data_IF_454542016511
#
_entry.id   IF_454542016511
#
_cell.length_a   1.000
_cell.length_b   1.000
_cell.length_c   1.000
_cell.angle_alpha   90.00
_cell.angle_beta   90.00
_cell.angle_gamma   90.00
#
_symmetry.space_group_name_H-M   'P 1'
#
loop_
_entity.id
_entity.type
_entity.pdbx_description
1 polymer ?
#
# COMPACT_ATOMS: atom_id res chain seq x y z
N UNK A 1 19.54 -5.70 2.29
CA UNK A 1 18.70 -5.55 3.72
C UNK A 1 18.05 -6.74 4.54
N UNK A 2 18.80 -7.23 5.54
CA UNK A 2 18.47 -8.49 6.42
C UNK A 2 17.02 -7.53 7.02
N UNK A 3 16.30 -7.60 7.12
CA UNK A 3 14.86 -7.89 7.34
C UNK A 3 14.12 -8.83 7.64
N UNK A 4 14.86 -9.27 8.96
CA UNK A 4 14.19 -10.19 9.99
C UNK A 4 13.21 -9.98 10.71
N UNK A 5 11.85 -9.81 9.88
CA UNK A 5 10.40 -9.56 10.21
C UNK A 5 9.64 -10.98 11.33
N UNK A 6 9.26 -10.65 12.40
CA UNK A 6 8.48 -11.40 13.14
C UNK A 6 7.26 -12.15 12.57
N UNK A 7 7.76 -12.39 11.06
CA UNK A 7 6.36 -13.78 10.29
C UNK A 7 7.87 -15.01 9.92
N UNK A 8 8.59 -15.46 11.06
CA UNK A 8 9.87 -15.65 10.71
C UNK A 8 10.19 -16.93 10.13
N UNK A 9 10.10 -16.95 9.04
CA UNK A 9 11.01 -17.64 8.03
C UNK A 9 11.43 -17.45 6.70
N UNK A 10 11.30 -16.45 6.25
CA UNK A 10 11.58 -15.69 4.68
C UNK A 10 12.52 -14.16 4.89
N UNK A 11 13.70 -14.29 4.64
CA UNK A 11 14.82 -13.49 4.10
C UNK A 11 14.46 -12.62 2.50
N UNK A 12 15.05 -11.72 3.10
CA UNK A 12 15.37 -10.98 1.79
C UNK A 12 16.93 -10.41 1.67
N UNK A 13 17.51 -10.62 0.19
CA UNK A 13 18.04 -11.02 0.52
C UNK A 13 18.95 -9.57 -0.70
N UNK A 14 19.77 -8.68 -1.26
CA UNK A 14 20.13 -7.45 -1.88
C UNK A 14 21.01 -8.05 -2.54
N UNK A 15 21.20 -8.37 -3.72
CA UNK A 15 22.40 -8.63 -4.36
C UNK A 15 22.93 -7.29 -5.46
N UNK A 16 23.47 -5.85 -4.84
CA UNK A 16 23.54 -4.75 -6.01
C UNK A 16 24.15 -4.95 -7.45
N UNK A 17 23.58 -4.80 -8.21
CA UNK A 17 24.53 -4.78 -9.31
C UNK A 17 24.46 -6.22 -10.20
N UNK A 18 23.92 -7.45 -9.51
CA UNK A 18 23.53 -8.74 -9.88
C UNK A 18 22.68 -9.04 -11.44
N UNK A 19 23.19 -9.87 -12.13
CA UNK A 19 21.85 -10.34 -13.02
C UNK A 19 20.75 -11.21 -12.50
N UNK A 20 20.03 -11.52 -12.99
CA UNK A 20 19.13 -12.48 -12.92
C UNK A 20 19.52 -14.02 -12.29
N UNK A 21 20.62 -14.00 -13.31
CA UNK A 21 21.39 -15.46 -13.37
C UNK A 21 22.27 -15.85 -12.50
N UNK A 22 22.66 -14.24 -11.43
CA UNK A 22 24.11 -14.41 -10.43
C UNK A 22 23.03 -14.69 -9.61
N UNK A 23 21.66 -13.94 -9.36
CA UNK A 23 20.94 -14.37 -8.39
C UNK A 23 20.08 -15.44 -7.90
N UNK A 24 19.86 -16.01 -8.65
CA UNK A 24 19.49 -17.18 -8.52
C UNK A 24 20.59 -18.35 -7.84
N UNK A 25 21.94 -18.26 -8.61
CA UNK A 25 23.48 -18.77 -8.52
C UNK A 25 23.53 -18.97 -7.14
N UNK A 26 23.72 -17.27 -6.65
CA UNK A 26 24.00 -17.02 -4.85
C UNK A 26 22.80 -17.68 -4.03
N UNK A 27 21.69 -17.01 -4.56
CA UNK A 27 20.50 -17.65 -3.88
C UNK A 27 20.40 -18.95 -3.35
N UNK A 28 20.87 -20.02 -4.50
CA UNK A 28 21.46 -21.36 -4.29
C UNK A 28 22.29 -21.51 -3.61
N UNK A 29 23.84 -21.16 -3.61
CA UNK A 29 24.72 -21.48 -3.23
C UNK A 29 24.27 -21.03 -1.46
N UNK A 30 24.02 -19.68 -0.93
CA UNK A 30 23.42 -19.17 0.06
C UNK A 30 22.18 -20.42 1.13
N UNK A 31 21.35 -20.97 0.30
CA UNK A 31 20.77 -22.15 0.55
C UNK A 31 21.58 -23.57 0.83
N UNK A 32 22.26 -23.71 -0.04
CA UNK A 32 23.05 -24.94 0.70
C UNK A 32 24.02 -24.24 1.39
N UNK A 33 24.74 -23.84 1.69
CA UNK A 33 25.65 -23.73 2.88
C UNK A 33 24.93 -23.36 4.06
N UNK A 34 24.01 -22.51 4.07
CA UNK A 34 23.09 -22.31 5.34
C UNK A 34 22.57 -23.85 5.57
N UNK A 35 21.66 -24.94 5.10
CA UNK A 35 21.31 -26.00 5.19
C UNK A 35 22.60 -26.91 5.34
N UNK A 36 23.71 -26.87 5.44
CA UNK A 36 24.85 -27.47 5.40
C UNK A 36 25.02 -27.37 6.99
N UNK A 37 24.77 -26.22 7.41
CA UNK A 37 25.16 -25.56 8.49
C UNK A 37 24.34 -25.90 9.83
N UNK A 38 22.96 -26.40 9.46
CA UNK A 38 22.08 -26.51 10.69
C UNK A 38 21.44 -28.42 10.73
N UNK A 39 21.68 -28.09 12.15
CA UNK A 39 21.31 -29.92 11.88
C UNK A 39 20.00 -30.76 10.93
N UNK A 40 19.69 -31.63 10.78
CA UNK A 40 18.53 -32.23 10.31
C UNK A 40 17.21 -32.21 11.20
N UNK A 41 16.17 -32.14 10.49
CA UNK A 41 16.22 -31.56 9.79
C UNK A 41 15.81 -29.92 9.08
N UNK A 42 15.95 -29.23 9.25
CA UNK A 42 16.03 -27.68 9.31
C UNK A 42 16.90 -27.48 8.07
N UNK A 43 16.29 -26.86 6.75
CA UNK A 43 16.61 -26.74 5.62
C UNK A 43 15.72 -25.24 5.18
N UNK A 44 17.02 -24.83 4.61
CA UNK A 44 16.83 -23.01 4.00
C UNK A 44 16.63 -23.31 2.30
N UNK A 45 15.66 -22.89 1.55
CA UNK A 45 15.16 -23.17 0.39
C UNK A 45 15.33 -21.93 -0.22
N UNK A 46 15.78 -21.87 -1.13
CA UNK A 46 15.65 -20.82 -2.31
C UNK A 46 14.82 -20.71 -2.89
N UNK A 47 13.55 -19.56 -2.95
CA UNK A 47 12.18 -20.12 -3.70
C UNK A 47 12.15 -18.98 -4.68
N UNK A 48 12.50 -18.04 -5.34
CA UNK A 48 12.46 -16.74 -5.82
C UNK A 48 13.62 -15.74 -6.08
N UNK A 49 13.51 -15.34 -7.07
CA UNK A 49 14.64 -13.72 -7.36
C UNK A 49 12.93 -12.88 -7.45
N UNK A 50 13.38 -11.48 -7.17
CA UNK A 50 12.40 -10.13 -7.12
C UNK A 50 13.19 -9.09 -8.07
N UNK A 51 12.75 -8.57 -9.16
CA UNK A 51 13.07 -7.66 -10.00
C UNK A 51 12.13 -7.11 -11.44
N UNK A 52 12.08 -6.14 -10.88
CA UNK A 52 12.50 -5.24 -9.49
C UNK A 52 10.83 -5.30 -8.53
N UNK A 53 11.51 -4.76 -7.19
CA UNK A 53 10.79 -4.58 -6.39
C UNK A 53 10.30 -3.36 -5.46
N UNK A 54 9.71 -3.05 -4.80
CA UNK A 54 9.38 -1.98 -3.89
C UNK A 54 8.83 -2.49 -2.13
N UNK A 55 9.66 -2.42 -1.32
CA UNK A 55 9.30 -3.06 -0.07
C UNK A 55 8.89 -2.03 0.74
N UNK A 56 7.62 -1.59 1.07
CA UNK A 56 6.91 -0.50 1.81
C UNK A 56 7.09 -0.69 3.71
N UNK A 57 6.66 -2.03 4.28
CA UNK A 57 6.59 -1.97 5.36
C UNK A 57 6.91 -3.40 5.93
N UNK A 58 6.96 -3.70 7.11
CA UNK A 58 6.66 -5.41 7.16
C UNK A 58 5.54 -5.81 6.82
N UNK A 59 5.47 -6.81 5.94
CA UNK A 59 4.06 -7.75 5.60
C UNK A 59 3.50 -7.00 4.44
N UNK A 60 4.59 -6.04 3.80
CA UNK A 60 3.65 -4.67 2.56
C UNK A 60 4.84 -4.86 1.54
N UNK A 61 4.86 -5.75 0.48
CA UNK A 61 5.68 -5.55 -0.68
C UNK A 61 5.31 -6.10 -2.10
N UNK A 62 5.86 -5.79 -3.10
CA UNK A 62 5.38 -5.78 -4.17
C UNK A 62 6.18 -5.78 -5.22
N UNK A 63 6.52 -7.00 -5.73
CA UNK A 63 7.54 -6.81 -7.16
C UNK A 63 7.01 -8.28 -7.81
N UNK A 64 7.85 -8.14 -9.13
CA UNK A 64 7.93 -8.84 -10.61
C UNK A 64 8.87 -10.07 -10.16
N UNK A 65 8.24 -11.43 -9.57
CA UNK A 65 8.98 -12.85 -9.31
C UNK A 65 9.00 -13.36 -10.48
N UNK A 66 10.31 -14.31 -10.21
CA UNK A 66 10.98 -14.93 -11.33
C UNK A 66 11.12 -16.18 -9.88
N UNK A 67 10.67 -17.22 -10.26
CA UNK A 67 10.62 -18.28 -9.52
C UNK A 67 11.96 -19.69 -10.10
N UNK A 68 12.02 -19.23 -11.45
CA UNK A 68 12.97 -19.96 -12.28
C UNK A 68 13.81 -19.45 -13.09
N UNK A 69 15.08 -19.88 -13.74
CA UNK A 69 16.24 -18.96 -14.25
C UNK A 69 15.23 -18.63 -15.75
N UNK A 70 14.61 -19.90 -16.51
CA UNK A 70 14.33 -20.28 -17.52
C UNK A 70 12.67 -19.25 -17.48
N UNK A 71 12.57 -18.83 -16.35
CA UNK A 71 10.97 -17.70 -16.99
C UNK A 71 11.56 -16.52 -17.63
N UNK A 72 11.00 -16.26 -18.55
CA UNK A 72 10.72 -15.05 -19.66
C UNK A 72 9.88 -14.15 -18.73
N UNK A 73 8.59 -14.26 -18.47
CA UNK A 73 7.86 -13.58 -18.02
C UNK A 73 7.81 -13.66 -16.49
N UNK A 74 7.69 -12.00 -15.94
CA UNK A 74 7.56 -12.31 -13.88
C UNK A 74 6.24 -12.56 -14.17
N UNK A 75 5.89 -12.97 -12.85
CA UNK A 75 4.61 -12.69 -11.79
C UNK A 75 4.71 -11.58 -11.22
N UNK A 76 3.68 -10.91 -11.24
CA UNK A 76 3.69 -9.77 -10.02
C UNK A 76 3.06 -10.58 -8.93
N UNK A 77 3.79 -10.48 -8.04
CA UNK A 77 3.40 -10.62 -6.47
C UNK A 77 3.31 -9.32 -5.45
N UNK A 78 2.12 -9.49 -4.96
CA UNK A 78 2.05 -8.30 -4.11
C UNK A 78 1.82 -8.82 -2.67
N UNK A 79 2.21 -8.39 -1.74
CA UNK A 79 1.92 -8.95 0.15
C UNK A 79 1.58 -7.80 0.58
N UNK A 80 0.11 -7.72 1.56
CA UNK A 80 -0.11 -7.23 2.13
C UNK A 80 -0.23 -5.52 1.33
N UNK A 81 0.18 -5.28 0.01
CA UNK A 81 -0.32 -3.65 -0.25
C UNK A 81 -2.08 -3.81 -0.70
N UNK A 82 -2.47 -2.90 -1.01
CA UNK A 82 -4.14 -2.18 -1.27
C UNK A 82 -4.65 -3.31 -2.25
N UNK A 83 -3.56 -4.06 -3.45
CA UNK A 83 -4.12 -4.88 -4.65
C UNK A 83 -4.66 -6.10 -3.76
N UNK A 84 -4.38 -6.56 -2.85
CA UNK A 84 -4.83 -7.81 -2.37
C UNK A 84 -5.81 -7.76 -1.31
N UNK A 85 -6.57 -6.71 -0.98
CA UNK A 85 -6.97 -6.04 0.10
C UNK A 85 -7.91 -5.86 0.11
N UNK A 86 -9.71 -6.71 0.77
CA UNK A 86 -10.58 -6.88 -0.27
C UNK A 86 -11.37 -5.18 0.80
N UNK A 87 -10.55 -4.63 1.78
CA UNK A 87 -11.34 -3.60 2.67
C UNK A 87 -11.44 -2.36 1.79
N UNK A 88 -11.00 -2.34 0.39
CA UNK A 88 -11.13 -0.86 -0.42
C UNK A 88 -12.47 -1.36 -1.44
N UNK A 89 -12.39 -0.10 -2.16
CA UNK A 89 -13.28 -0.06 -3.61
C UNK A 89 -12.20 -0.89 -4.47
N UNK A 90 -12.79 -1.23 -5.74
CA UNK A 90 -11.88 -2.37 -6.73
C UNK A 90 -10.97 -1.32 -7.70
N UNK A 91 -11.50 0.19 -8.01
CA UNK A 91 -10.64 1.21 -8.50
C UNK A 91 -9.40 0.96 -7.84
N UNK A 92 -9.21 1.25 -6.34
CA UNK A 92 -8.33 1.44 -5.97
C UNK A 92 -6.83 0.18 -6.27
N UNK A 93 -7.18 -0.17 -6.22
CA UNK A 93 -6.53 -1.94 -6.53
C UNK A 93 -6.24 -1.52 -7.87
N UNK A 94 -7.04 -2.00 -8.91
CA UNK A 94 -7.21 -1.82 -10.30
C UNK A 94 -5.72 -0.98 -10.74
N UNK A 95 -6.25 0.80 -10.01
CA UNK A 95 -5.20 2.00 -10.35
C UNK A 95 -3.97 1.49 -9.98
N UNK A 96 -3.88 1.09 -8.45
CA UNK A 96 -1.97 0.88 -7.46
C UNK A 96 -1.64 -0.42 -8.77
N UNK A 97 -2.43 -1.23 -8.67
CA UNK A 97 -1.65 -2.17 -9.41
C UNK A 97 -1.21 -2.07 -10.87
N UNK A 98 -2.07 -1.20 -11.46
CA UNK A 98 -1.45 -0.71 -13.44
C UNK A 98 -0.13 0.38 -13.16
N UNK A 99 -0.35 1.26 -12.12
CA UNK A 99 0.34 1.99 -11.34
C UNK A 99 1.78 1.61 -11.57
N UNK A 100 1.82 0.60 -10.85
CA UNK A 100 3.18 -0.11 -10.21
C UNK A 100 3.15 -1.02 -11.38
N UNK A 101 2.61 -1.82 -12.37
CA UNK A 101 3.15 -2.62 -13.22
C UNK A 101 4.06 -1.67 -14.63
N UNK A 102 2.92 -0.04 -14.63
CA UNK A 102 3.84 0.80 -15.95
C UNK A 102 5.08 1.17 -15.22
N UNK A 103 5.26 1.48 -13.60
CA UNK A 103 6.12 1.95 -12.99
C UNK A 103 7.54 1.12 -13.44
N UNK A 104 7.31 -0.45 -13.15
CA UNK A 104 8.37 -1.67 -13.46
C UNK A 104 8.70 -2.13 -15.13
N UNK A 105 7.51 -1.63 -16.01
CA UNK A 105 7.63 -1.58 -17.44
C UNK A 105 8.52 -0.64 -17.55
N UNK A 106 8.05 0.44 -17.67
CA UNK A 106 8.94 1.58 -18.67
C UNK A 106 9.59 2.16 -17.57
N UNK A 107 9.61 2.02 -16.38
CA UNK A 107 10.89 3.09 -15.75
C UNK A 107 10.34 4.66 -15.57
N UNK A 108 9.42 4.75 -16.13
CA UNK A 108 9.47 6.24 -16.16
C UNK A 108 7.89 6.64 -15.48
N UNK A 109 8.30 7.56 -14.77
CA UNK A 109 7.53 8.23 -13.49
C UNK A 109 6.20 9.64 -14.36
N UNK A 110 6.70 9.73 -15.45
CA UNK A 110 5.95 10.70 -16.00
C UNK A 110 4.68 10.27 -17.06
N UNK A 111 4.55 8.86 -17.25
CA UNK A 111 3.63 7.88 -17.82
C UNK A 111 2.52 7.80 -16.63
N UNK A 112 3.59 6.98 -15.38
CA UNK A 112 2.49 6.40 -14.29
C UNK A 112 1.73 8.65 -13.62
N UNK A 113 2.29 9.33 -13.83
CA UNK A 113 1.98 10.54 -13.68
C UNK A 113 0.58 10.67 -14.41
N UNK A 114 0.54 10.74 -15.57
CA UNK A 114 -0.05 10.81 -17.02
C UNK A 114 -1.25 9.73 -16.78
N UNK A 115 -1.48 8.44 -16.27
CA UNK A 115 -1.87 7.62 -16.26
C UNK A 115 -3.12 7.98 -14.37
N UNK A 116 -2.56 8.06 -13.40
CA UNK A 116 -3.01 8.83 -12.34
C UNK A 116 -4.10 9.74 -12.86
N UNK A 117 -3.80 10.60 -13.48
CA UNK A 117 -3.92 11.84 -13.45
C UNK A 117 -5.73 11.79 -14.28
N UNK A 118 -5.76 10.61 -15.36
CA UNK A 118 -6.45 10.46 -16.37
C UNK A 118 -7.27 9.28 -15.45
N UNK A 119 -6.86 8.72 -14.90
CA UNK A 119 -8.16 7.84 -13.50
C UNK A 119 -8.82 9.18 -12.76
N UNK A 120 -7.80 9.68 -12.45
CA UNK A 120 -8.60 11.26 -11.11
C UNK A 120 -9.94 11.65 -11.72
N UNK A 121 -9.07 12.04 -13.14
CA UNK A 121 -10.09 12.70 -13.90
C UNK A 121 -11.59 12.07 -13.91
N UNK A 122 -10.92 10.89 -14.85
CA UNK A 122 -12.39 9.65 -14.77
C UNK A 122 -13.74 9.95 -13.74
N UNK A 123 -12.96 9.91 -12.66
CA UNK A 123 -14.04 9.87 -11.02
C UNK A 123 -14.20 10.81 -10.71
N UNK A 124 -13.56 12.58 -11.15
CA UNK A 124 -14.16 13.59 -11.05
C UNK A 124 -15.18 13.74 -12.11
N UNK A 125 -15.08 13.32 -13.20
CA UNK A 125 -15.95 13.71 -14.48
C UNK A 125 -17.14 12.67 -14.20
N UNK A 126 -17.74 11.47 -12.93
CA UNK A 126 -18.60 10.70 -12.99
C UNK A 126 -18.73 10.24 -13.76
N UNK A 127 -17.54 9.64 -14.76
CA UNK A 127 -17.26 8.33 -15.99
C UNK A 127 -16.76 7.20 -14.97
N UNK A 128 -16.52 7.25 -14.06
CA UNK A 128 -16.44 5.97 -12.90
C UNK A 128 -17.05 5.08 -12.95
N UNK A 129 -16.98 3.41 -13.10
CA UNK A 129 -18.46 2.86 -13.25
C UNK A 129 -18.89 2.72 -11.32
N UNK A 130 -19.88 2.44 -11.30
CA UNK A 130 -20.10 2.54 -9.84
C UNK A 130 -20.05 1.30 -9.13
N UNK A 131 -19.92 0.17 -9.70
CA UNK A 131 -19.03 -1.00 -9.40
C UNK A 131 -18.10 -1.36 -8.71
N UNK A 132 -17.19 -0.43 -9.45
CA UNK A 132 -15.52 -0.02 -8.85
C UNK A 132 -15.54 0.89 -8.08
N UNK A 133 -16.46 1.63 -7.77
CA UNK A 133 -16.37 2.38 -6.55
C UNK A 133 -17.48 2.00 -5.17
N UNK A 134 -17.69 0.53 -5.51
CA UNK A 134 -18.67 0.08 -4.36
C UNK A 134 -17.65 -0.65 -3.22
N UNK A 135 -17.49 -0.27 -1.55
CA UNK A 135 -16.89 -0.59 -1.22
C UNK A 135 -18.19 -2.10 -0.34
N UNK A 136 -17.22 -2.80 0.25
CA UNK A 136 -17.78 -4.43 0.23
C UNK A 136 -17.35 -4.44 2.23
N UNK A 137 -18.02 -4.24 3.09
CA UNK A 137 -18.03 -5.15 4.53
C UNK A 137 -18.74 -5.67 5.20
N UNK A 138 -17.98 -6.51 5.98
CA UNK A 138 -18.43 -7.65 6.87
C UNK A 138 -19.29 -7.35 7.45
N UNK A 139 -20.34 -7.82 8.05
CA UNK A 139 -21.35 -7.54 8.74
C UNK A 139 -21.43 -9.06 10.10
N UNK A 140 -20.81 -8.64 10.96
CA UNK A 140 -20.54 -9.29 12.05
C UNK A 140 -21.65 -9.56 13.04
N UNK A 141 -23.14 -9.16 12.66
CA UNK A 141 -24.52 -9.67 13.52
C UNK A 141 -25.16 -8.20 14.48
N UNK A 142 -25.84 -7.72 14.42
CA UNK A 142 -26.41 -6.30 15.65
C UNK A 142 -25.72 -6.56 16.78
N UNK A 143 -25.87 -7.33 17.64
CA UNK A 143 -25.14 -7.80 18.99
C UNK A 143 -23.90 -8.07 19.27
N UNK A 144 -23.02 -8.22 17.66
CA UNK A 144 -21.61 -8.15 18.21
C UNK A 144 -20.84 -6.71 18.16
N UNK A 145 -21.66 -5.69 18.31
CA UNK A 145 -20.92 -4.32 18.17
C UNK A 145 -20.83 -3.72 19.17
N UNK A 146 -20.09 -3.01 18.88
CA UNK A 146 -20.01 -1.67 20.73
C UNK A 146 -21.47 -0.99 20.86
N UNK A 147 -21.72 -0.28 21.56
CA UNK A 147 -22.87 0.86 21.24
C UNK A 147 -22.03 2.00 20.75
N UNK A 148 -22.59 2.58 20.15
CA UNK A 148 -22.28 3.51 19.14
C UNK A 148 -21.30 3.54 18.34
N UNK A 149 -21.19 2.03 17.45
CA UNK A 149 -20.06 2.06 16.41
C UNK A 149 -20.67 2.17 14.91
N UNK A 150 -19.67 3.13 14.84
CA UNK A 150 -19.95 3.79 13.11
C UNK A 150 -19.29 2.92 12.29
N UNK A 151 -20.09 1.83 11.87
CA UNK A 151 -19.77 0.94 11.10
C UNK A 151 -20.72 1.28 9.82
N UNK A 152 -19.71 1.02 8.64
CA UNK A 152 -20.89 1.30 7.61
C UNK A 152 -21.69 0.00 6.79
N UNK A 153 -21.67 -1.41 7.30
CA UNK A 153 -22.56 -2.17 7.05
C UNK A 153 -23.63 -2.19 8.10
N UNK A 154 -23.13 -1.95 9.35
CA UNK A 154 -24.13 -2.13 10.44
C UNK A 154 -24.98 -1.12 10.09
N UNK A 155 -24.52 0.29 10.08
CA UNK A 155 -25.56 1.88 9.79
C UNK A 155 -26.81 1.16 8.81
N UNK A 156 -26.21 0.72 7.70
CA UNK A 156 -27.15 0.33 6.35
C UNK A 156 -28.35 -0.72 6.70
N UNK A 157 -27.56 -2.01 7.75
CA UNK A 157 -28.56 -2.51 8.13
C UNK A 157 -29.44 -1.72 8.95
N UNK A 158 -29.10 -1.56 9.57
CA UNK A 158 -29.94 -0.88 10.72
C UNK A 158 -31.14 0.05 9.83
N UNK A 159 -30.69 1.01 9.13
CA UNK A 159 -31.88 1.61 8.00
C UNK A 159 -32.83 0.83 7.41
N UNK A 160 -32.33 -0.99 6.87
CA UNK A 160 -32.98 -1.95 6.04
C UNK A 160 -33.86 -2.36 6.89
N UNK A 161 -33.53 -2.85 8.36
CA UNK A 161 -34.13 -3.40 9.29
C UNK A 161 -35.41 -2.30 9.64
N UNK A 162 -35.65 -1.08 9.92
CA UNK A 162 -36.27 0.11 9.79
C UNK A 162 -37.53 -0.21 8.96
N UNK A 163 -36.80 -0.20 7.62
CA UNK A 163 -38.34 -0.76 6.85
C UNK A 163 -38.39 -2.12 6.15
N UNK A 164 -37.75 -2.71 6.83
CA UNK A 164 -38.45 -4.32 6.80
C UNK A 164 -37.24 -4.95 7.60
N UNK A 165 -38.08 -5.63 8.82
CA UNK A 165 -36.87 -6.72 9.83
C UNK A 165 -36.19 -7.55 9.12
N UNK A 166 -36.66 -7.95 7.76
CA UNK A 166 -36.40 -9.57 7.65
C UNK A 166 -34.71 -9.16 6.62
N UNK A 167 -35.01 -8.28 6.72
CA UNK A 167 -33.57 -7.32 5.41
C UNK A 167 -32.30 -7.74 6.48
N UNK A 168 -32.48 -8.11 7.34
CA UNK A 168 -31.03 -8.24 8.01
C UNK A 168 -30.36 -9.27 7.77
N UNK A 169 -29.13 -8.82 6.96
CA UNK A 169 -27.73 -9.37 6.58
C UNK A 169 -27.40 -10.95 7.30
N UNK A 170 -27.11 -12.03 6.76
CA UNK A 170 -26.44 -12.73 7.41
C UNK A 170 -24.48 -12.13 8.32
N UNK A 171 -24.48 -12.92 9.24
CA UNK A 171 -23.44 -12.89 9.66
C UNK A 171 -22.28 -13.62 8.74
N UNK A 172 -21.34 -12.47 8.52
CA UNK A 172 -20.15 -12.53 7.69
C UNK A 172 -20.40 -12.55 6.33
N UNK A 173 -21.72 -11.70 6.11
CA UNK A 173 -21.95 -11.31 4.70
C UNK A 173 -21.01 -10.20 4.96
N UNK A 174 -20.89 -9.59 3.62
CA UNK A 174 -20.37 -8.95 3.04
C UNK A 174 -21.30 -7.55 2.32
N UNK A 175 -21.67 -6.42 3.25
CA UNK A 175 -22.88 -5.57 2.59
C UNK A 175 -22.23 -4.42 1.64
N UNK A 176 -22.69 -4.28 0.49
CA UNK A 176 -22.27 -3.58 -0.54
C UNK A 176 -22.45 -1.88 0.12
N UNK A 177 -21.54 -0.96 -0.46
CA UNK A 177 -22.11 0.17 0.08
C UNK A 177 -21.22 1.02 -0.88
N UNK A 178 -21.61 2.48 -1.38
CA UNK A 178 -20.86 4.03 -1.63
C UNK A 178 -21.20 5.29 -0.62
N UNK A 179 -19.94 5.70 -1.20
CA UNK A 179 -20.10 7.09 -0.64
C UNK A 179 -20.67 8.66 -0.97
N UNK A 180 -22.24 8.97 -1.24
CA UNK A 180 -22.14 10.38 -1.78
C UNK A 180 -21.65 11.46 -1.16
N UNK A 181 -22.44 12.59 -2.10
CA UNK A 181 -21.73 13.67 -1.56
C UNK A 181 -22.98 14.13 -0.61
N UNK A 182 -22.84 15.27 0.39
CA UNK A 182 -23.44 15.72 1.27
C UNK A 182 -23.18 16.85 1.90
N UNK A 183 -23.57 17.66 2.41
CA UNK A 183 -23.10 18.70 3.02
C UNK A 183 -21.81 19.26 3.73
N UNK A 184 -21.08 20.13 3.63
CA UNK A 184 -19.93 20.18 4.36
C UNK A 184 -19.99 19.71 5.71
N UNK A 185 -18.88 19.32 6.41
CA UNK A 185 -19.43 18.92 8.01
C UNK A 185 -19.99 17.74 8.31
N UNK A 186 -21.04 17.26 7.30
CA UNK A 186 -21.49 15.86 7.94
C UNK A 186 -20.83 14.70 7.82
N UNK A 187 -21.05 13.92 8.56
CA UNK A 187 -20.18 12.31 9.67
C UNK A 187 -20.39 11.76 7.80
N UNK A 188 -19.56 11.15 7.50
CA UNK A 188 -18.86 9.92 6.30
C UNK A 188 -20.17 9.53 6.47
N UNK A 189 -19.96 8.46 8.12
CA UNK A 189 -21.10 7.71 7.84
C UNK A 189 -22.76 7.93 7.81
N UNK A 190 -23.35 9.24 7.87
CA UNK A 190 -24.43 9.64 7.19
C UNK A 190 -24.11 9.72 5.75
N UNK A 191 -23.54 9.96 5.07
CA UNK A 191 -23.19 9.57 3.84
C UNK A 191 -23.17 8.51 2.73
N UNK A 192 -23.10 7.42 3.68
CA UNK A 192 -23.03 5.97 2.97
C UNK A 192 -24.49 5.62 2.69
N UNK A 193 -24.95 5.17 1.30
CA UNK A 193 -25.68 4.95 0.38
C UNK A 193 -25.40 2.94 -0.05
N UNK A 194 -26.48 2.20 0.20
CA UNK A 194 -26.39 1.20 -0.90
C UNK A 194 -26.83 1.35 -2.24
N UNK A 195 -25.49 0.98 -3.26
CA UNK A 195 -25.53 1.41 -4.90
C UNK A 195 -27.15 1.46 -5.43
N UNK A 196 -28.20 0.32 -5.34
CA UNK A 196 -29.16 0.68 -5.45
C UNK A 196 -30.14 1.73 -5.18
N UNK A 197 -29.85 2.33 -3.93
CA UNK A 197 -30.73 3.72 -3.68
C UNK A 197 -30.02 4.76 -4.70
N UNK A 198 -28.21 4.98 -5.02
CA UNK A 198 -27.74 6.05 -5.78
C UNK A 198 -28.89 5.67 -7.36
N UNK A 199 -28.83 4.11 -7.81
CA UNK A 199 -29.27 4.34 -8.83
C UNK A 199 -31.15 4.50 -9.42
N UNK A 200 -31.76 4.38 -8.14
CA UNK A 200 -33.09 4.91 -7.79
C UNK A 200 -33.25 6.64 -7.78
N UNK A 201 -32.53 7.09 -6.93
CA UNK A 201 -32.59 8.13 -6.85
C UNK A 201 -31.49 9.41 -7.39
N UNK A 202 -31.97 10.19 -8.82
CA UNK A 202 -31.00 10.83 -9.32
C UNK A 202 -30.19 11.92 -8.83
N UNK A 203 -30.67 12.51 -7.69
CA UNK A 203 -30.11 13.20 -6.93
C UNK A 203 -28.74 12.90 -5.90
N UNK A 204 -28.72 11.75 -6.05
CA UNK A 204 -27.63 11.12 -5.23
C UNK A 204 -26.36 11.03 -5.87
N UNK A 205 -25.29 11.52 -6.31
CA UNK A 205 -24.12 11.55 -6.57
C UNK A 205 -22.74 11.05 -6.07
N UNK A 206 -21.92 10.22 -6.48
CA UNK A 206 -20.74 9.40 -5.42
C UNK A 206 -20.22 10.45 -5.36
N UNK A 207 -19.70 10.74 -4.29
CA UNK A 207 -18.52 11.76 -3.59
C UNK A 207 -17.20 11.90 -4.26
N UNK A 208 -16.49 12.30 -5.59
CA UNK A 208 -15.53 11.77 -6.45
C UNK A 208 -14.04 12.36 -5.44
N UNK A 209 -14.58 13.35 -5.20
CA UNK A 209 -13.25 14.24 -4.44
C UNK A 209 -12.97 13.37 -3.01
N UNK A 210 -14.13 12.31 -2.15
CA UNK A 210 -13.64 11.49 -1.49
C UNK A 210 -12.87 10.87 -1.63
N UNK A 211 -13.08 9.50 -3.18
CA UNK A 211 -12.99 8.38 -3.35
C UNK A 211 -11.51 9.19 -4.42
N UNK A 212 -11.35 9.91 -4.37
CA UNK A 212 -9.66 10.34 -5.10
C UNK A 212 -8.92 10.77 -4.10
N UNK A 213 -9.31 11.70 -2.82
CA UNK A 213 -8.64 12.55 -1.71
C UNK A 213 -8.10 11.11 -0.50
N UNK A 214 -9.02 10.21 -0.25
CA UNK A 214 -8.90 9.60 0.47
C UNK A 214 -8.91 8.34 0.49
N UNK A 215 -9.17 7.39 -0.97
CA UNK A 215 -8.97 6.19 -1.46
C UNK A 215 -7.97 5.60 -2.02
N UNK A 216 -7.84 6.61 -3.30
CA UNK A 216 -7.25 6.22 -4.58
C UNK A 216 -5.37 7.06 -4.33
N UNK A 217 -5.76 8.50 -4.18
CA UNK A 217 -4.31 8.89 -3.90
C UNK A 217 -3.36 8.19 -2.94
N UNK A 218 -4.29 7.91 -1.61
CA UNK A 218 -3.15 7.53 -0.47
C UNK A 218 -2.43 6.36 -0.49
N UNK A 219 -2.77 5.13 -0.78
CA UNK A 219 -2.23 3.70 -1.48
C UNK A 219 -0.91 4.41 -2.25
N UNK A 220 -1.14 5.10 -4.00
CA UNK A 220 -0.11 5.96 -4.61
C UNK A 220 0.78 6.43 -3.91
N UNK A 221 0.64 7.55 -2.60
CA UNK A 221 1.48 8.27 -2.49
C UNK A 221 2.23 7.73 -1.70
N UNK A 222 2.13 6.45 -0.78
CA UNK A 222 2.45 5.72 0.45
C UNK A 222 3.51 4.79 -0.40
N UNK A 223 3.12 4.38 -1.68
CA UNK A 223 3.83 3.64 -2.58
C UNK A 223 5.38 4.93 -3.32
N UNK A 224 4.73 5.62 -3.95
CA UNK A 224 5.85 6.10 -4.32
C UNK A 224 6.54 7.48 -4.02
N UNK A 225 6.55 7.70 -2.60
CA UNK A 225 7.18 8.27 -1.65
C UNK A 225 8.06 7.78 -1.91
N UNK A 226 8.26 6.31 -1.71
CA UNK A 226 9.76 5.89 -1.78
C UNK A 226 10.95 5.94 -2.86
N UNK A 227 10.29 6.16 -3.82
CA UNK A 227 11.00 7.24 -4.88
C UNK A 227 11.19 8.83 -4.87
N UNK A 228 10.61 9.50 -3.69
CA UNK A 228 10.88 10.78 -3.61
C UNK A 228 9.35 11.73 -4.49
N UNK A 229 8.74 10.97 -4.65
CA UNK A 229 7.41 11.47 -5.52
C UNK A 229 6.52 11.65 -4.85
N UNK A 230 6.09 13.32 -4.71
CA UNK A 230 4.75 13.63 -4.20
C UNK A 230 3.11 13.09 -5.12
N UNK A 231 2.89 12.41 -4.87
CA UNK A 231 1.76 11.82 -5.82
C UNK A 231 0.13 12.90 -5.39
N UNK A 232 -0.23 13.60 -4.52
CA UNK A 232 -0.90 14.88 -4.06
C UNK A 232 -0.39 16.17 -4.89
N UNK A 233 0.49 16.88 -5.19
CA UNK A 233 0.74 17.55 -6.53
C UNK A 233 0.47 17.27 -7.87
N UNK A 234 0.20 15.89 -7.87
CA UNK A 234 -0.24 15.75 -9.55
C UNK A 234 -1.77 16.09 -9.82
N UNK A 235 -2.35 15.66 -8.45
CA UNK A 235 -4.05 16.13 -8.34
C UNK A 235 -4.01 17.74 -8.10
N UNK A 236 -3.40 18.37 -7.48
CA UNK A 236 -3.77 19.86 -7.50
C UNK A 236 -3.33 20.32 -9.10
N UNK A 237 -2.89 19.32 -9.78
CA UNK A 237 -2.39 20.20 -11.57
C UNK A 237 -3.61 20.04 -12.13
N UNK A 238 -4.18 19.28 -11.88
CA UNK A 238 -5.61 18.55 -12.96
C UNK A 238 -6.20 20.29 -12.99
N UNK A 239 -6.57 20.34 -13.98
CA UNK A 239 -7.07 21.61 -14.46
C UNK A 239 -8.77 21.54 -13.46
N UNK A 240 -9.13 22.64 -12.45
CA UNK A 240 -10.04 22.41 -11.68
C UNK A 240 -10.83 23.20 -12.74
N UNK A 241 -11.97 22.56 -12.88
CA UNK A 241 -13.10 23.38 -13.83
C UNK A 241 -13.37 24.92 -12.34
N UNK A 242 -13.21 26.09 -13.14
CA UNK A 242 -13.62 27.28 -12.24
C UNK A 242 -15.15 26.95 -12.57
N UNK A 243 -15.56 26.65 -11.68
CA UNK A 243 -16.85 26.84 -11.24
C UNK A 243 -16.75 28.50 -10.71
N UNK A 244 -17.01 29.60 -11.30
CA UNK A 244 -17.07 31.06 -11.00
C UNK A 244 -18.29 30.72 -9.53
N UNK A 245 -17.85 30.90 -8.76
CA UNK A 245 -18.80 30.77 -7.06
C UNK A 245 -17.85 30.28 -6.28
N UNK A 246 -17.77 31.88 -5.41
CA UNK A 246 -17.18 31.86 -3.59
C UNK A 246 -15.47 31.56 -3.26
N UNK A 247 -14.75 32.55 -3.25
CA UNK A 247 -13.65 33.20 -3.14
C UNK A 247 -13.65 32.88 -1.50
N UNK A 248 -14.12 32.28 -0.56
CA UNK A 248 -13.76 32.19 0.74
C UNK A 248 -13.80 31.32 1.21
N UNK A 249 -13.25 29.93 1.13
CA UNK A 249 -13.18 29.11 1.83
C UNK A 249 -11.92 28.28 1.49
N UNK A 250 -11.09 28.89 0.95
CA UNK A 250 -9.29 28.66 0.39
C UNK A 250 -8.30 29.15 1.68
N UNK A 251 -8.72 29.62 3.08
CA UNK A 251 -7.66 30.11 3.81
C UNK A 251 -8.04 29.39 5.43
N UNK A 252 -8.76 28.18 5.86
CA UNK A 252 -7.95 28.05 6.62
C UNK A 252 -7.21 26.23 6.51
N UNK A 253 -7.38 25.60 5.48
CA UNK A 253 -6.65 24.83 5.59
C UNK A 253 -5.07 24.68 5.28
N UNK A 254 -4.50 26.36 5.50
CA UNK A 254 -2.74 26.37 5.22
C UNK A 254 -2.29 26.72 6.83
N UNK A 255 -2.94 27.05 7.60
CA UNK A 255 -2.49 27.08 9.06
C UNK A 255 -2.06 26.05 10.27
N UNK A 256 -2.09 24.71 9.79
CA UNK A 256 -1.92 23.36 10.49
C UNK A 256 -0.53 22.61 9.75
N UNK A 257 -0.25 23.30 8.94
CA UNK A 257 1.47 22.53 8.85
C UNK A 257 2.94 23.29 8.62
N UNK A 258 3.00 24.37 9.63
CA UNK A 258 3.95 24.69 9.68
C UNK A 258 4.61 25.03 11.42
N UNK A 259 4.81 23.26 11.21
CA UNK A 259 5.71 23.29 12.67
C UNK A 259 6.26 21.92 12.62
N UNK A 260 7.30 22.21 11.34
CA UNK A 260 7.92 20.72 10.95
C UNK A 260 9.37 20.66 10.19
N UNK A 261 9.43 22.40 10.25
CA UNK A 261 10.26 22.65 9.50
C UNK A 261 11.84 23.29 10.43
N UNK A 262 11.91 22.42 11.86
CA UNK A 262 12.86 22.63 12.28
C UNK A 262 14.27 21.26 13.18
N UNK A 263 14.02 20.42 12.07
CA UNK A 263 14.62 19.17 12.01
C UNK A 263 15.68 18.94 11.46
N UNK A 264 15.73 19.39 10.05
CA UNK A 264 16.69 18.89 8.95
C UNK A 264 18.08 19.38 9.04
N UNK A 265 18.42 20.69 9.70
CA UNK A 265 19.92 21.31 9.73
C UNK A 265 20.98 20.54 10.31
N UNK A 266 20.52 19.15 10.54
CA UNK A 266 21.24 18.27 11.61
C UNK A 266 22.39 17.09 11.15
N UNK A 267 21.85 16.61 9.66
CA UNK A 267 21.89 14.95 9.03
C UNK A 267 23.37 15.94 7.88
N UNK A 268 23.56 16.94 7.53
CA UNK A 268 24.62 17.31 6.75
C UNK A 268 26.19 17.02 6.56
N UNK A 269 26.61 16.28 8.11
CA UNK A 269 27.98 16.02 8.51
C UNK A 269 28.19 14.79 8.61
N UNK A 270 27.76 13.75 8.18
CA UNK A 270 28.20 12.35 8.17
C UNK A 270 28.53 11.49 6.43
N UNK A 271 29.08 12.33 5.87
CA UNK A 271 29.76 11.17 4.81
C UNK A 271 30.51 11.65 4.40
N UNK A 272 31.39 10.48 4.84
CA UNK A 272 33.49 9.79 4.22
C UNK A 272 33.06 8.81 5.21
N UNK A 273 33.78 7.75 3.96
CA UNK A 273 34.30 6.24 4.16
C UNK A 273 33.53 5.11 4.40
N UNK A 274 33.02 4.15 3.31
CA UNK A 274 33.57 2.92 3.61
C UNK A 274 33.83 2.07 1.90
N UNK A 275 34.38 1.49 1.26
CA UNK A 275 34.22 0.35 0.12
C UNK A 275 34.19 -1.02 1.05
N UNK A 276 34.05 -2.06 0.46
CA UNK A 276 34.17 -3.60 0.26
C UNK A 276 33.89 -3.90 1.47
N UNK A 277 33.20 -4.90 1.20
CA UNK A 277 33.78 -6.72 1.60
C UNK A 277 32.29 -7.40 2.11
N UNK A 278 32.41 -8.59 0.43
CA UNK A 278 31.70 -9.79 0.55
C UNK A 278 31.88 -10.72 1.85
N UNK A 279 32.84 -10.92 2.57
CA UNK A 279 33.44 -11.59 3.61
C UNK A 279 32.76 -11.13 4.88
N UNK A 280 31.94 -9.92 5.21
CA UNK A 280 31.74 -9.25 6.35
C UNK A 280 29.99 -10.25 6.30
N UNK A 281 29.51 -10.25 4.91
CA UNK A 281 28.01 -10.61 5.49
C UNK A 281 28.22 -11.92 5.99
N UNK A 282 28.80 -12.62 5.38
CA UNK A 282 28.83 -14.14 5.77
C UNK A 282 29.55 -14.52 7.41
N UNK A 283 30.63 -13.88 7.86
CA UNK A 283 30.58 -13.65 9.90
C UNK A 283 29.36 -13.05 9.90
N UNK A 284 28.67 -12.00 9.73
CA UNK A 284 27.40 -11.54 10.35
C UNK A 284 26.63 -12.41 10.38
N UNK A 285 26.35 -13.36 9.83
CA UNK A 285 25.38 -14.76 9.55
C UNK A 285 25.68 -15.73 10.57
N UNK A 286 27.17 -15.60 10.64
CA UNK A 286 27.63 -16.97 11.52
C UNK A 286 27.43 -16.49 12.94
N UNK A 287 27.64 -15.11 13.15
CA UNK A 287 27.24 -14.78 14.77
C UNK A 287 26.03 -14.82 15.11
N UNK A 288 24.61 -14.51 14.45
CA UNK A 288 23.06 -14.45 14.50
C UNK A 288 22.42 -15.87 14.75
N UNK A 289 23.55 -17.00 14.30
CA UNK A 289 22.89 -18.70 14.16
C UNK A 289 23.87 -19.46 15.66
N UNK A 290 24.46 -18.61 16.15
CA UNK A 290 26.07 -19.07 17.02
C UNK A 290 25.26 -19.01 18.52
N UNK A 291 24.38 -18.02 18.64
CA UNK A 291 23.88 -17.97 20.13
C UNK A 291 22.62 -18.59 20.78
N UNK A 292 22.82 -19.78 21.31
CA UNK A 292 22.31 -20.48 22.17
C UNK A 292 21.71 -19.80 23.83
N UNK A 293 20.56 -20.03 23.98
CA UNK A 293 19.95 -19.50 25.81
C UNK A 293 20.34 -18.78 26.11
N UNK A 294 19.70 -17.39 26.57
CA UNK A 294 19.06 -17.17 28.14
C UNK A 294 18.35 -16.27 28.09
N UNK A 295 17.27 -16.53 28.59
CA UNK A 295 15.84 -15.26 28.95
C UNK A 295 16.26 -13.66 29.05
N UNK A 296 15.42 -12.61 28.05
CA UNK A 296 14.40 -11.70 28.67
C UNK A 296 14.55 -11.13 27.00
N UNK A 297 13.32 -10.62 27.38
CA UNK A 297 12.38 -9.52 26.67
C UNK A 297 13.36 -8.25 26.17
N UNK A 298 14.20 -8.14 24.89
CA UNK A 298 14.29 -6.94 24.28
C UNK A 298 13.76 -6.46 23.14
N UNK A 299 12.46 -5.85 23.08
CA UNK A 299 12.11 -5.49 22.37
C UNK A 299 12.63 -4.22 21.25
N UNK A 300 13.31 -4.43 20.67
CA UNK A 300 14.30 -3.44 19.74
C UNK A 300 13.24 -2.40 18.73
N UNK A 301 12.92 -1.40 19.05
CA UNK A 301 12.38 0.04 18.01
C UNK A 301 13.32 -0.56 16.30
N UNK A 302 12.47 -0.68 15.31
CA UNK A 302 12.61 -0.15 14.16
C UNK A 302 13.20 1.37 13.82
N UNK A 303 13.73 1.67 13.72
CA UNK A 303 14.13 3.44 13.49
C UNK A 303 14.26 3.20 11.43
N UNK A 304 13.13 4.38 10.95
CA UNK A 304 13.29 4.24 9.85
C UNK A 304 14.18 3.83 8.55
N UNK A 305 14.41 3.28 7.55
CA UNK A 305 15.26 2.48 6.62
C UNK A 305 14.73 3.51 5.45
N UNK A 306 15.60 4.77 5.23
CA UNK A 306 15.86 5.77 4.17
C UNK A 306 15.89 4.92 3.41
N UNK A 307 15.26 5.22 1.80
CA UNK A 307 15.54 4.66 0.70
C UNK A 307 16.60 4.70 -0.05
N UNK A 308 17.92 4.12 -0.23
CA UNK A 308 19.19 4.04 -0.62
C UNK A 308 18.68 3.65 -2.71
N UNK A 309 17.47 3.82 -2.75
CA UNK A 309 16.87 3.27 -4.30
C UNK A 309 17.89 3.80 -5.13
N UNK A 310 18.07 5.42 -5.32
CA UNK A 310 18.50 6.46 -6.04
C UNK A 310 20.57 6.79 -6.69
N UNK A 311 21.14 5.66 -6.39
CA UNK A 311 22.51 5.94 -6.85
C UNK A 311 22.89 4.85 -7.86
N UNK A 312 21.88 4.00 -8.37
CA UNK A 312 22.76 3.53 -9.37
C UNK A 312 21.80 3.15 -10.75
N UNK A 313 20.64 3.51 -11.20
CA UNK A 313 19.96 3.74 -12.46
C UNK A 313 18.92 4.59 -12.63
N UNK A 314 19.37 6.10 -12.31
CA UNK A 314 19.22 6.95 -13.22
C UNK A 314 19.97 7.91 -13.51
#
# INVERSE_FOLDING_TARGET
>A
LTTSTPSSTSMFVLLKGATKEQAFKIGNEIAEAVTATNPKPVKLKFEKVYLPCVLQTKKRYVGYMYESLDQKEPVFDAKGIETVRRDGCPAVSKILERSIKLLFETRDISQVKQFVQRQCAKVLDGRASMQDLTFAKEYRGSGSYRPGACVPALELTRRMMAYDRRLEPRVGERVPYVVVYGLPGVPLIQLVRRPMEVLQEPALRLNATYYVTKQILPPLARMFQLIGVDVFSWYQELPRVSTRKNKHQNLIFIKSTTKKTHFIQILHNYRHHIHSNSAKLITVLRRRLGATSRGKNKTFKITRIKSEFYENYF
#
